data_IF_984606779073
#
_entry.id   IF_984606779073
#
_cell.length_a   1.000
_cell.length_b   1.000
_cell.length_c   1.000
_cell.angle_alpha   90.00
_cell.angle_beta   90.00
_cell.angle_gamma   90.00
#
_symmetry.space_group_name_H-M   'P 1'
#
loop_
_entity.id
_entity.type
_entity.pdbx_description
1 polymer ?
#
# COMPACT_ATOMS: atom_id res chain seq x y z
N UNK A 1 28.86 4.96 -38.35
CA UNK A 1 27.37 5.55 -36.77
C UNK A 1 26.63 4.87 -36.77
N UNK A 2 26.27 3.56 -36.18
CA UNK A 2 24.87 3.22 -36.09
C UNK A 2 24.36 4.03 -34.63
N UNK A 3 23.19 4.75 -34.84
CA UNK A 3 22.29 5.04 -33.59
C UNK A 3 21.95 3.55 -32.84
N UNK A 4 22.36 4.09 -31.89
CA UNK A 4 21.95 2.86 -30.33
C UNK A 4 20.46 3.01 -30.29
N UNK A 5 19.50 2.09 -30.77
CA UNK A 5 18.19 2.38 -30.64
C UNK A 5 17.69 2.87 -28.87
N UNK A 6 16.91 3.53 -28.87
CA UNK A 6 16.34 3.95 -27.76
C UNK A 6 15.64 2.22 -27.23
N UNK A 7 16.36 1.83 -26.22
CA UNK A 7 15.56 0.74 -25.26
C UNK A 7 14.03 1.13 -25.07
N UNK A 8 13.93 0.19 -25.17
CA UNK A 8 12.08 0.23 -24.78
C UNK A 8 12.07 0.28 -22.91
N UNK A 9 11.51 1.21 -22.33
CA UNK A 9 11.29 1.09 -20.87
C UNK A 9 11.33 -0.26 -20.36
N UNK A 10 11.97 -0.55 -19.54
CA UNK A 10 11.64 -2.08 -18.85
C UNK A 10 10.33 -2.15 -18.56
N UNK A 11 10.03 -3.41 -18.21
CA UNK A 11 8.53 -3.70 -18.12
C UNK A 11 8.68 -3.51 -16.47
N UNK A 12 7.28 -3.27 -15.98
CA UNK A 12 6.89 -2.73 -14.36
C UNK A 12 7.42 -3.54 -13.26
N UNK A 13 7.85 -3.27 -12.15
CA UNK A 13 9.10 -3.95 -10.95
C UNK A 13 9.72 -4.86 -11.89
N UNK A 14 10.85 -4.76 -13.05
CA UNK A 14 11.89 -5.39 -12.70
C UNK A 14 12.06 -6.64 -12.98
N UNK A 15 11.55 -7.78 -12.65
CA UNK A 15 11.73 -9.08 -12.25
C UNK A 15 10.53 -9.64 -12.56
N UNK A 16 10.60 -10.39 -13.79
CA UNK A 16 9.35 -10.90 -14.57
C UNK A 16 9.87 -12.43 -13.82
N UNK A 17 8.33 -13.22 -13.27
CA UNK A 17 8.74 -14.49 -12.25
C UNK A 17 9.35 -15.50 -13.49
N UNK A 18 9.89 -16.35 -12.92
CA UNK A 18 10.47 -18.03 -13.54
C UNK A 18 9.50 -18.76 -13.66
N UNK A 19 8.11 -19.05 -13.37
CA UNK A 19 6.96 -19.53 -13.53
C UNK A 19 5.54 -18.72 -12.82
N UNK A 20 4.88 -18.27 -14.04
CA UNK A 20 3.68 -17.89 -14.02
C UNK A 20 2.73 -18.85 -13.71
N UNK A 21 2.24 -18.75 -12.46
CA UNK A 21 0.49 -18.97 -12.24
C UNK A 21 -0.21 -19.22 -13.32
N UNK A 22 -0.21 -20.09 -13.93
CA UNK A 22 -1.86 -20.54 -14.89
C UNK A 22 -2.81 -19.37 -14.97
N UNK A 23 -2.73 -18.33 -15.32
CA UNK A 23 -3.63 -17.35 -15.29
C UNK A 23 -3.82 -16.72 -13.94
N UNK A 24 -4.77 -15.51 -13.76
CA UNK A 24 -5.62 -14.50 -12.99
C UNK A 24 -6.83 -15.91 -12.54
N UNK A 25 -6.73 -15.59 -11.01
CA UNK A 25 -7.93 -16.88 -10.45
C UNK A 25 -9.16 -16.12 -11.30
N UNK A 26 -9.99 -16.69 -11.85
CA UNK A 26 -11.53 -16.60 -12.43
C UNK A 26 -11.21 -15.66 -13.58
N UNK A 27 -10.22 -15.63 -14.25
CA UNK A 27 -10.05 -14.68 -15.48
C UNK A 27 -10.24 -13.42 -14.77
N UNK A 28 -9.89 -12.71 -13.78
CA UNK A 28 -10.01 -11.01 -13.09
C UNK A 28 -8.61 -11.12 -12.41
N UNK A 29 -8.12 -9.84 -12.50
CA UNK A 29 -7.23 -9.13 -11.75
C UNK A 29 -7.44 -9.85 -10.45
N UNK A 30 -6.13 -10.38 -10.12
CA UNK A 30 -5.51 -10.86 -8.86
C UNK A 30 -4.73 -10.16 -7.95
N UNK A 31 -4.97 -9.69 -6.65
CA UNK A 31 -3.98 -9.15 -6.23
C UNK A 31 -3.71 -10.14 -4.95
N UNK A 32 -2.52 -10.63 -4.64
CA UNK A 32 -1.82 -10.97 -3.62
C UNK A 32 -1.38 -10.08 -2.58
N UNK A 33 -1.89 -9.95 -1.06
CA UNK A 33 -1.98 -9.43 -0.05
C UNK A 33 -1.84 -9.87 1.16
N UNK A 34 -1.58 -9.18 2.40
CA UNK A 34 -2.25 -9.09 3.57
C UNK A 34 -3.41 -8.10 3.94
N UNK A 35 -4.62 -8.53 4.73
CA UNK A 35 -5.58 -7.27 5.02
C UNK A 35 -5.49 -6.16 5.25
N UNK A 36 -4.79 -6.17 5.90
CA UNK A 36 -4.12 -4.69 6.29
C UNK A 36 -2.79 -4.08 5.85
N UNK A 37 -2.32 -4.96 4.65
CA UNK A 37 -0.69 -4.29 4.17
C UNK A 37 -1.40 -2.81 3.58
N UNK A 38 -0.25 -1.67 3.92
CA UNK A 38 -0.76 -0.36 3.80
C UNK A 38 -0.88 -0.10 2.12
N UNK A 39 0.39 -1.04 1.43
CA UNK A 39 1.08 -1.02 0.50
C UNK A 39 0.03 -1.69 -0.36
N UNK A 40 -1.32 -2.83 0.35
CA UNK A 40 -1.94 -3.37 -0.33
C UNK A 40 -2.98 -2.51 -0.61
N UNK A 41 -3.60 -1.92 0.21
CA UNK A 41 -4.89 -1.07 0.40
C UNK A 41 -4.55 0.17 -0.48
N UNK A 42 -3.35 0.71 -0.96
CA UNK A 42 -3.32 1.52 -2.44
C UNK A 42 -3.77 1.12 -3.64
N UNK A 43 -3.32 -0.31 -3.81
CA UNK A 43 -3.94 -0.83 -5.44
C UNK A 43 -4.90 -1.17 -4.99
N UNK A 44 -6.01 -1.63 -3.96
CA UNK A 44 -7.50 -2.16 -3.58
C UNK A 44 -7.92 -0.57 -3.86
N UNK A 45 -7.98 0.38 -3.53
CA UNK A 45 -8.52 1.56 -3.50
C UNK A 45 -8.69 2.45 -4.64
N UNK A 46 -7.64 2.01 -5.51
CA UNK A 46 -7.31 2.63 -6.72
C UNK A 46 -8.77 1.35 -7.93
N UNK A 47 -8.40 0.41 -7.52
CA UNK A 47 -9.15 -1.00 -8.29
C UNK A 47 -10.62 -0.47 -8.23
N UNK A 48 -10.97 -0.28 -6.65
CA UNK A 48 -12.02 0.00 -5.97
C UNK A 48 -12.77 1.24 -7.09
N UNK A 49 -11.88 2.39 -6.88
CA UNK A 49 -12.20 3.48 -7.38
C UNK A 49 -12.58 3.62 -8.98
N UNK A 50 -11.96 2.90 -9.95
CA UNK A 50 -11.97 2.14 -11.08
C UNK A 50 -13.32 0.95 -11.45
N UNK A 51 -13.89 0.65 -10.29
CA UNK A 51 -14.69 -0.23 -10.57
C UNK A 51 -14.22 -1.14 -11.20
N UNK A 52 -13.42 -2.02 -10.85
CA UNK A 52 -12.85 -3.17 -11.20
C UNK A 52 -12.84 -3.89 -10.42
N UNK A 53 -13.51 -4.99 -10.99
CA UNK A 53 -13.57 -6.31 -10.04
C UNK A 53 -12.59 -7.28 -9.88
N UNK A 54 -11.92 -7.41 -8.93
CA UNK A 54 -10.22 -8.16 -8.72
C UNK A 54 -10.33 -9.58 -7.86
N UNK A 55 -9.83 -10.55 -7.71
CA UNK A 55 -9.99 -11.53 -6.92
C UNK A 55 -8.91 -11.14 -6.17
N UNK A 56 -8.82 -11.51 -4.42
CA UNK A 56 -8.27 -11.30 -3.39
C UNK A 56 -7.57 -12.27 -2.64
N UNK A 57 -5.88 -12.72 -2.98
CA UNK A 57 -5.45 -13.75 -2.33
C UNK A 57 -4.52 -13.12 -1.26
N UNK A 58 -5.50 -13.84 0.51
CA UNK A 58 -4.71 -13.48 1.84
C UNK A 58 -3.62 -14.23 1.37
N UNK A 59 -1.95 -13.87 1.57
CA UNK A 59 -0.78 -14.74 1.59
C UNK A 59 -0.48 -14.88 3.01
N UNK A 60 -0.34 -15.97 3.41
CA UNK A 60 -0.01 -16.52 4.87
C UNK A 60 1.90 -15.71 5.08
N UNK A 61 1.48 -14.94 6.06
CA UNK A 61 2.79 -13.94 6.20
C UNK A 61 4.00 -14.76 6.96
N UNK A 62 3.64 -16.07 7.21
CA UNK A 62 5.31 -17.01 7.91
C UNK A 62 5.59 -17.73 6.86
N UNK A 63 4.70 -18.77 6.14
CA UNK A 63 4.78 -19.81 5.01
C UNK A 63 4.83 -19.05 3.57
N UNK A 64 4.45 -17.85 3.05
CA UNK A 64 4.16 -17.36 2.25
C UNK A 64 3.89 -18.46 0.99
N UNK A 65 3.13 -19.28 1.07
CA UNK A 65 3.06 -20.64 0.09
C UNK A 65 2.24 -19.62 -1.02
N UNK A 66 1.98 -19.01 -1.30
CA UNK A 66 0.58 -18.39 -2.31
C UNK A 66 1.72 -17.45 -3.40
N UNK A 67 2.93 -17.14 -2.81
CA UNK A 67 3.79 -16.24 -3.51
C UNK A 67 5.22 -17.37 -4.30
N UNK A 68 5.40 -18.84 -3.55
CA UNK A 68 6.08 -19.60 -3.88
C UNK A 68 6.83 -19.97 -5.75
N UNK A 69 5.69 -19.20 -6.53
CA UNK A 69 5.84 -18.90 -7.75
C UNK A 69 6.71 -17.74 -8.25
N UNK A 70 6.43 -16.62 -7.06
CA UNK A 70 7.10 -15.35 -7.38
C UNK A 70 8.80 -15.45 -6.84
N UNK A 71 9.60 -14.38 -7.67
CA UNK A 71 10.58 -14.49 -7.15
C UNK A 71 10.71 -12.96 -6.21
N UNK A 72 9.55 -12.45 -6.32
CA UNK A 72 9.35 -11.04 -5.29
C UNK A 72 8.26 -11.80 -4.58
N UNK A 73 9.00 -11.66 -3.06
CA UNK A 73 8.67 -12.57 -1.69
C UNK A 73 7.91 -11.21 -1.09
N UNK A 74 7.45 -10.07 -1.05
CA UNK A 74 6.73 -9.05 -0.68
C UNK A 74 5.21 -9.06 -1.19
N UNK A 75 4.26 -8.51 -0.38
CA UNK A 75 3.12 -7.63 -0.67
C UNK A 75 2.96 -6.34 -1.22
N UNK A 76 1.91 -5.86 -1.85
CA UNK A 76 1.06 -6.69 -3.12
C UNK A 76 1.95 -7.43 -3.84
N UNK A 77 1.48 -8.19 -4.76
CA UNK A 77 1.61 -8.67 -5.87
C UNK A 77 0.45 -8.70 -6.72
N UNK A 78 0.46 -8.13 -8.28
CA UNK A 78 -0.48 -7.70 -8.81
C UNK A 78 -0.09 -8.65 -10.17
N UNK A 79 -1.64 -9.16 -10.76
CA UNK A 79 -1.57 -10.23 -11.84
C UNK A 79 -3.02 -10.35 -12.42
N UNK A 80 -2.57 -9.46 -13.81
CA UNK A 80 -3.76 -9.16 -14.36
C UNK A 80 -4.34 -9.94 -15.28
N UNK A 81 -5.72 -10.10 -15.56
CA UNK A 81 -6.15 -11.00 -16.33
C UNK A 81 -5.92 -11.64 -17.60
N UNK A 82 -4.80 -11.11 -18.29
CA UNK A 82 -4.12 -12.08 -19.10
C UNK A 82 -2.68 -12.93 -18.83
N UNK A 83 -3.00 -12.49 -17.32
CA UNK A 83 -1.38 -12.74 -16.90
C UNK A 83 -0.22 -12.08 -16.65
N UNK A 84 -0.28 -11.02 -16.68
CA UNK A 84 0.54 -9.63 -16.75
C UNK A 84 0.68 -9.66 -15.24
N UNK A 85 1.84 -9.57 -14.71
CA UNK A 85 2.76 -9.72 -13.56
C UNK A 85 3.44 -8.13 -13.16
N UNK A 86 2.91 -7.44 -12.28
CA UNK A 86 3.55 -6.09 -11.80
C UNK A 86 3.94 -6.12 -10.18
N UNK A 87 4.92 -6.12 -9.91
CA UNK A 87 5.45 -5.95 -8.20
C UNK A 87 5.78 -4.45 -8.08
N UNK A 88 5.60 -4.38 -6.54
CA UNK A 88 5.68 -2.94 -6.08
C UNK A 88 4.25 -1.52 -6.07
N UNK A 89 4.01 -1.39 -5.07
CA UNK A 89 2.74 -1.10 -5.16
C UNK A 89 2.70 0.97 -6.18
N UNK A 90 3.56 1.21 -6.35
CA UNK A 90 3.85 2.82 -6.94
C UNK A 90 3.41 1.79 -8.38
N UNK A 91 4.50 1.06 -8.93
CA UNK A 91 4.26 0.39 -10.44
C UNK A 91 2.92 -0.34 -10.08
N UNK A 92 2.76 -0.95 -9.90
CA UNK A 92 1.39 -1.45 -9.85
C UNK A 92 -0.33 0.12 -10.30
N UNK A 93 0.09 0.94 -9.11
CA UNK A 93 -0.82 1.84 -9.51
C UNK A 93 -1.04 2.47 -10.90
N UNK A 94 0.20 2.78 -11.22
CA UNK A 94 0.63 3.42 -12.93
C UNK A 94 0.38 2.46 -14.13
N UNK A 95 0.49 0.86 -13.41
CA UNK A 95 0.02 -0.39 -14.38
C UNK A 95 -1.72 -0.39 -14.50
N UNK A 96 -2.00 -0.02 -13.30
CA UNK A 96 -4.00 -0.07 -13.68
C UNK A 96 -4.15 0.93 -14.15
N UNK A 97 -3.83 1.99 -13.83
CA UNK A 97 -4.12 3.61 -14.97
C UNK A 97 -4.37 3.37 -15.69
N UNK A 98 -3.06 3.19 -16.71
CA UNK A 98 -2.69 2.79 -17.80
C UNK A 98 -3.34 2.19 -18.47
N UNK A 99 -3.66 0.90 -18.35
CA UNK A 99 -4.47 -0.38 -18.80
C UNK A 99 -5.75 -0.14 -18.62
N UNK A 100 -5.96 0.99 -17.98
CA UNK A 100 -8.04 1.25 -17.67
C UNK A 100 -8.33 2.64 -17.59
N UNK A 101 -7.41 3.60 -19.23
CA UNK A 101 -7.95 4.80 -18.98
C UNK A 101 -7.17 6.08 -18.70
N UNK A 102 -6.19 6.16 -18.44
CA UNK A 102 -4.87 6.64 -17.89
C UNK A 102 -5.22 7.84 -17.77
N UNK A 103 -5.50 8.91 -16.32
CA UNK A 103 -5.58 9.70 -15.61
C UNK A 103 -4.56 10.41 -14.95
N UNK A 104 -4.00 9.13 -14.68
CA UNK A 104 -2.37 9.74 -13.88
C UNK A 104 -1.73 10.20 -14.99
N UNK A 105 -1.06 11.11 -14.46
CA UNK A 105 0.40 11.31 -15.18
C UNK A 105 1.01 10.26 -15.72
N UNK A 106 1.86 10.04 -16.34
CA UNK A 106 2.99 8.87 -16.85
C UNK A 106 4.03 8.74 -15.61
N UNK A 107 4.84 7.60 -14.92
CA UNK A 107 5.57 7.38 -14.65
C UNK A 107 7.33 8.89 -14.77
N UNK A 108 7.79 9.72 -13.78
CA UNK A 108 8.82 10.48 -14.36
C UNK A 108 8.17 11.52 -15.28
N UNK A 109 6.71 11.67 -15.77
CA UNK A 109 6.42 12.63 -16.62
C UNK A 109 6.13 14.02 -15.27
N UNK A 110 5.30 13.89 -14.28
CA UNK A 110 5.02 14.62 -12.95
C UNK A 110 5.72 14.39 -11.97
N UNK A 111 6.98 15.06 -11.82
CA UNK A 111 8.01 15.27 -10.64
C UNK A 111 7.56 15.24 -9.21
N UNK A 112 5.86 15.91 -9.02
CA UNK A 112 5.43 15.96 -7.90
C UNK A 112 4.65 14.92 -7.39
N UNK A 113 4.13 14.24 -8.86
CA UNK A 113 2.99 13.43 -8.30
C UNK A 113 4.00 12.01 -7.57
N UNK A 114 5.06 12.19 -8.64
CA UNK A 114 6.01 11.00 -8.21
C UNK A 114 6.66 11.11 -7.05
N UNK A 115 7.00 12.14 -6.43
CA UNK A 115 7.76 12.27 -5.42
C UNK A 115 6.92 11.94 -4.23
N UNK A 116 5.80 12.41 -4.16
CA UNK A 116 4.46 11.91 -3.22
C UNK A 116 4.08 10.50 -2.84
N UNK A 117 4.25 9.63 -3.97
CA UNK A 117 4.13 8.54 -4.24
C UNK A 117 5.45 8.13 -3.92
N UNK A 118 6.11 8.13 -3.67
CA UNK A 118 7.36 8.00 -2.91
C UNK A 118 7.03 8.08 -1.99
N UNK A 119 7.00 9.32 -1.23
CA UNK A 119 6.91 9.68 0.29
C UNK A 119 6.08 8.57 1.06
N UNK A 120 4.70 8.50 -0.32
CA UNK A 120 4.42 6.86 1.19
C UNK A 120 4.98 6.11 1.35
N UNK A 121 6.04 5.92 0.52
CA UNK A 121 6.74 4.28 0.55
C UNK A 121 7.55 4.46 1.83
N UNK A 122 8.60 5.87 1.87
CA UNK A 122 9.65 5.90 2.40
C UNK A 122 9.54 6.99 3.80
N UNK A 123 8.07 7.60 3.81
CA UNK A 123 8.32 8.15 5.34
C UNK A 123 7.11 7.91 5.93
N UNK A 124 5.82 8.09 5.06
CA UNK A 124 4.91 8.03 5.85
C UNK A 124 4.53 6.68 6.41
N UNK A 125 4.71 5.62 5.70
CA UNK A 125 4.64 4.38 5.62
C UNK A 125 5.30 4.19 7.17
N UNK A 126 6.95 4.37 7.42
CA UNK A 126 7.50 3.75 8.30
C UNK A 126 6.94 4.87 9.62
N UNK A 127 6.53 6.32 9.51
CA UNK A 127 5.90 6.90 10.28
C UNK A 127 5.08 6.15 11.08
N UNK A 128 3.40 5.66 10.31
CA UNK A 128 2.70 5.42 10.82
C UNK A 128 2.67 3.61 11.38
N UNK A 129 4.28 2.88 10.73
CA UNK A 129 4.30 1.52 11.68
C UNK A 129 5.06 2.28 13.08
N UNK A 130 5.64 2.94 12.94
CA UNK A 130 6.08 3.82 14.25
C UNK A 130 5.19 3.90 15.56
N UNK A 131 4.12 4.31 14.87
CA UNK A 131 2.78 4.65 15.79
C UNK A 131 1.85 3.78 16.36
N UNK A 132 1.51 3.15 15.06
CA UNK A 132 0.98 1.72 15.47
C UNK A 132 1.28 0.86 16.36
N UNK A 133 2.77 0.88 16.47
CA UNK A 133 3.09 -0.16 16.44
C UNK A 133 4.22 0.14 17.81
N UNK A 134 3.49 0.78 18.24
CA UNK A 134 4.57 1.63 19.66
C UNK A 134 5.02 0.77 21.04
N UNK A 135 4.08 -0.15 21.45
CA UNK A 135 4.10 -1.25 22.53
C UNK A 135 3.18 -2.57 22.08
N UNK A 136 3.51 -3.37 23.08
CA UNK A 136 3.10 -4.87 22.51
C UNK A 136 1.23 -4.64 22.68
N UNK A 137 0.95 -3.54 23.55
CA UNK A 137 -0.78 -3.76 23.58
C UNK A 137 -1.46 -3.45 21.86
N UNK A 138 -0.72 -2.39 21.77
CA UNK A 138 -0.90 -1.58 20.52
C UNK A 138 -0.49 -3.02 19.49
N UNK A 139 0.43 -3.17 19.37
CA UNK A 139 0.69 -4.38 18.53
C UNK A 139 -0.25 -5.69 18.62
N UNK A 140 -0.56 -5.63 19.78
CA UNK A 140 -1.79 -7.20 19.48
C UNK A 140 -2.76 -6.75 19.15
N UNK A 141 -3.75 -5.43 19.23
CA UNK A 141 -4.95 -4.51 19.02
C UNK A 141 -4.71 -4.63 17.19
N UNK A 142 -3.43 -3.84 16.65
CA UNK A 142 -3.06 -3.86 15.25
C UNK A 142 -3.28 -5.50 14.55
N UNK A 143 -2.91 -6.55 15.30
CA UNK A 143 -3.22 -7.89 14.87
C UNK A 143 -4.49 -8.69 15.01
N UNK A 144 -5.06 -7.91 15.93
CA UNK A 144 -6.57 -8.75 16.07
C UNK A 144 -7.24 -9.15 14.20
N UNK A 145 -6.61 -8.79 13.34
CA UNK A 145 -7.74 -8.93 12.22
C UNK A 145 -7.32 -10.70 11.61
N UNK A 146 -5.79 -11.20 12.34
CA UNK A 146 -5.17 -12.19 11.75
C UNK A 146 -5.78 -13.36 12.66
N UNK A 147 -6.81 -13.41 13.60
CA UNK A 147 -7.72 -13.93 14.12
C UNK A 147 -9.00 -14.39 13.66
N UNK A 148 -9.45 -13.28 12.37
CA UNK A 148 -10.87 -13.19 11.65
C UNK A 148 -10.09 -14.01 10.05
N UNK A 149 -8.70 -14.23 9.81
CA UNK A 149 -8.39 -14.72 8.36
C UNK A 149 -9.14 -16.06 8.52
N UNK A 150 -10.41 -16.42 7.84
CA UNK A 150 -10.74 -18.06 8.08
C UNK A 150 -9.86 -19.10 7.71
N UNK A 151 -8.78 -18.84 6.51
CA UNK A 151 -7.86 -19.33 5.89
C UNK A 151 -6.97 -20.44 7.24
N UNK A 152 -6.52 -19.47 8.06
CA UNK A 152 -5.68 -20.53 9.33
C UNK A 152 -6.61 -20.88 10.42
N UNK A 153 -6.01 -22.18 10.31
CA UNK A 153 -6.70 -22.72 11.74
C UNK A 153 -5.92 -22.29 13.26
N UNK A 154 -6.71 -22.66 13.91
CA UNK A 154 -7.03 -21.75 15.34
C UNK A 154 -5.66 -22.11 16.36
N UNK A 155 -4.46 -22.98 16.03
CA UNK A 155 -3.41 -22.76 16.48
C UNK A 155 -2.75 -21.91 15.90
N UNK A 156 -2.76 -22.04 14.21
CA UNK A 156 -2.02 -20.63 13.63
C UNK A 156 -2.06 -19.19 13.79
N UNK A 157 -3.75 -19.50 13.63
CA UNK A 157 -4.04 -17.78 14.58
C UNK A 157 -3.37 -17.44 15.39
N UNK A 158 -3.37 -18.13 16.66
CA UNK A 158 -2.71 -17.82 17.99
C UNK A 158 -1.36 -17.43 17.68
N UNK A 159 -0.69 -18.16 16.99
CA UNK A 159 0.65 -17.89 16.57
C UNK A 159 0.62 -16.73 16.21
N UNK A 160 0.59 -16.86 15.13
CA UNK A 160 0.92 -15.56 13.92
C UNK A 160 0.61 -14.39 14.37
N UNK A 161 -0.70 -13.95 15.49
CA UNK A 161 -1.23 -12.80 16.53
C UNK A 161 0.36 -12.81 17.44
N UNK A 162 0.80 -13.35 18.30
CA UNK A 162 1.46 -13.15 19.41
C UNK A 162 2.98 -13.17 18.80
N UNK A 163 3.73 -13.91 17.96
CA UNK A 163 4.70 -13.89 17.53
C UNK A 163 5.09 -12.34 16.51
N UNK A 164 3.53 -12.46 15.75
CA UNK A 164 3.47 -10.83 15.04
C UNK A 164 3.59 -9.95 15.88
N UNK A 165 2.77 -9.96 17.17
CA UNK A 165 3.03 -8.77 17.27
C UNK A 165 4.74 -8.40 18.14
N UNK A 166 5.17 -9.47 18.44
CA UNK A 166 6.81 -9.52 18.71
C UNK A 166 7.22 -8.32 17.85
N UNK A 167 7.00 -9.24 16.56
CA UNK A 167 8.16 -8.99 15.35
C UNK A 167 7.49 -7.51 15.13
N UNK A 168 6.86 -6.94 14.90
CA UNK A 168 5.73 -5.57 14.52
C UNK A 168 6.26 -4.62 15.66
N UNK A 169 6.44 -4.89 17.39
CA UNK A 169 6.65 -4.25 17.57
C UNK A 169 8.01 -3.72 17.84
N UNK A 170 9.50 -4.85 16.79
CA UNK A 170 10.73 -4.66 17.18
C UNK A 170 10.37 -3.51 15.56
N UNK A 171 9.71 -4.23 14.72
CA UNK A 171 10.02 -2.98 13.53
C UNK A 171 9.35 -1.69 13.77
N UNK A 172 8.45 -1.64 14.52
CA UNK A 172 7.63 -0.20 14.98
C UNK A 172 9.12 0.19 16.02
N UNK A 173 9.64 0.09 16.66
CA UNK A 173 10.77 0.57 17.40
C UNK A 173 12.19 0.59 16.37
N UNK A 174 12.61 0.23 15.56
CA UNK A 174 13.08 0.35 14.66
C UNK A 174 13.18 1.97 14.06
N UNK A 175 11.43 1.81 13.41
CA UNK A 175 11.18 3.23 12.46
C UNK A 175 11.05 4.01 13.27
N UNK A 176 11.13 3.78 14.50
CA UNK A 176 10.94 5.21 15.76
C UNK A 176 12.49 5.91 15.62
N UNK A 177 13.28 5.06 15.67
CA UNK A 177 14.71 5.28 15.52
C UNK A 177 14.99 6.33 14.21
N UNK A 178 14.31 5.97 13.11
CA UNK A 178 14.48 6.83 11.74
C UNK A 178 14.42 8.56 12.00
N UNK A 179 13.73 8.72 12.86
CA UNK A 179 13.36 10.17 12.91
C UNK A 179 13.44 10.51 14.33
N UNK A 180 13.99 11.71 14.62
CA UNK A 180 14.39 12.43 15.27
C UNK A 180 13.20 12.99 16.58
N UNK A 181 11.59 13.12 15.83
CA UNK A 181 11.10 13.55 17.00
C UNK A 181 10.54 12.20 17.61
N UNK A 182 9.47 12.34 18.41
CA UNK A 182 8.49 11.21 18.96
C UNK A 182 7.30 10.83 18.30
N UNK A 183 7.44 9.20 17.92
CA UNK A 183 6.58 8.68 16.82
C UNK A 183 5.31 9.74 16.36
N UNK A 184 4.34 10.15 16.94
CA UNK A 184 3.20 11.07 16.91
C UNK A 184 3.45 12.35 16.56
N UNK A 185 4.71 12.94 17.49
CA UNK A 185 5.11 14.20 16.72
C UNK A 185 5.60 14.06 15.35
N UNK A 186 5.93 13.25 15.03
CA UNK A 186 6.94 12.86 13.69
C UNK A 186 5.86 12.64 12.72
N UNK A 187 4.82 11.94 12.92
CA UNK A 187 3.48 11.83 11.91
C UNK A 187 2.64 13.27 11.65
N UNK A 188 2.67 14.09 13.07
CA UNK A 188 1.75 14.96 12.54
C UNK A 188 2.41 16.07 11.71
N UNK A 189 3.98 16.35 12.12
CA UNK A 189 5.06 16.81 11.01
C UNK A 189 4.68 16.36 9.22
N UNK A 190 4.84 14.86 8.98
CA UNK A 190 4.24 14.32 7.78
C UNK A 190 3.23 14.85 7.26
N UNK A 191 1.89 14.85 8.29
CA UNK A 191 0.38 15.13 8.12
C UNK A 191 0.56 16.43 7.23
N UNK A 192 0.97 17.51 8.49
CA UNK A 192 1.50 18.93 7.89
C UNK A 192 1.69 19.16 6.49
N UNK A 193 3.34 18.70 6.36
CA UNK A 193 3.74 18.61 5.07
C UNK A 193 2.66 18.13 3.66
N UNK A 194 1.52 16.87 3.85
CA UNK A 194 1.48 16.18 2.99
C UNK A 194 0.08 17.78 2.69
N UNK A 195 -0.69 18.22 3.77
CA UNK A 195 -1.03 18.90 3.62
C UNK A 195 -1.66 20.32 3.25
N UNK A 196 0.21 20.61 2.68
CA UNK A 196 0.57 21.98 1.99
C UNK A 196 0.70 21.59 0.73
N UNK A 197 0.50 20.43 0.05
CA UNK A 197 0.73 19.57 -1.03
C UNK A 197 -0.35 19.65 -2.37
N UNK A 198 -1.34 19.06 -1.19
CA UNK A 198 -2.78 19.01 -1.36
C UNK A 198 -3.24 20.89 -1.99
N UNK A 199 -3.74 21.01 -3.31
CA UNK A 199 -3.74 22.65 -3.79
C UNK A 199 -5.33 22.45 -4.11
N UNK A 200 -6.07 21.49 -3.86
CA UNK A 200 -7.89 21.74 -4.15
C UNK A 200 -8.04 20.59 -3.04
N UNK A 201 -8.57 19.67 -3.70
CA UNK A 201 -9.62 18.50 -3.11
C UNK A 201 -8.75 17.36 -3.00
N UNK A 202 -7.06 17.18 -4.00
CA UNK A 202 -6.46 16.14 -4.26
C UNK A 202 -5.42 16.48 -4.24
N UNK A 203 -4.56 15.87 -4.34
CA UNK A 203 -2.73 16.18 -4.74
C UNK A 203 -3.02 16.45 -6.56
N UNK A 204 -3.91 15.95 -6.99
CA UNK A 204 -3.78 16.29 -8.29
C UNK A 204 -4.41 17.15 -8.68
N UNK A 205 -5.09 17.97 -7.83
CA UNK A 205 -5.78 19.16 -8.07
C UNK A 205 -7.29 19.01 -7.51
N UNK A 206 -8.39 18.72 -9.02
CA UNK A 206 -9.27 18.71 -9.08
C UNK A 206 -10.06 17.20 -8.95
N UNK A 207 -8.93 16.33 -9.25
CA UNK A 207 -9.09 14.65 -9.48
C UNK A 207 -7.73 14.20 -9.17
N UNK A 208 -8.27 13.14 -8.07
CA UNK A 208 -7.62 12.63 -7.24
C UNK A 208 -6.32 11.90 -8.57
N UNK A 209 -5.18 11.53 -8.36
CA UNK A 209 -3.74 11.26 -9.37
C UNK A 209 -3.04 9.66 -7.96
N UNK A 210 -2.07 9.48 -8.84
CA UNK A 210 -1.42 8.56 -7.74
C UNK A 210 -0.97 8.39 -6.46
N UNK A 211 -0.53 10.08 -6.70
CA UNK A 211 -0.21 10.59 -4.67
C UNK A 211 -1.28 10.49 -3.95
N UNK A 212 -2.54 10.58 -4.60
CA UNK A 212 -3.80 10.44 -3.77
C UNK A 212 -4.18 9.02 -3.16
N UNK A 213 -4.11 8.08 -3.86
CA UNK A 213 -4.15 6.44 -3.77
C UNK A 213 -2.90 6.18 -3.07
N UNK A 214 -1.80 6.56 -3.41
CA UNK A 214 -0.74 6.06 -2.67
C UNK A 214 -0.20 6.61 -1.21
N UNK A 215 -0.90 8.21 -0.86
CA UNK A 215 -0.95 7.75 0.48
C UNK A 215 -2.20 7.94 1.37
N UNK A 216 -3.18 7.83 0.91
CA UNK A 216 -4.84 7.26 1.54
C UNK A 216 -4.96 5.81 1.42
N UNK A 217 -3.91 5.02 1.29
CA UNK A 217 -3.88 3.67 1.18
C UNK A 217 -2.97 3.40 2.18
N UNK A 218 -2.01 4.20 2.78
CA UNK A 218 -1.08 3.65 3.72
C UNK A 218 -1.65 4.65 5.00
N UNK A 219 -2.47 5.77 5.18
CA UNK A 219 -3.57 6.15 6.18
C UNK A 219 -4.81 5.15 6.71
N UNK A 220 -4.98 4.62 5.56
CA UNK A 220 -6.15 3.81 5.79
C UNK A 220 -5.82 2.38 6.61
N UNK A 221 -4.72 2.19 6.39
CA UNK A 221 -3.94 0.95 7.57
C UNK A 221 -4.27 1.11 8.63
N UNK A 222 -4.05 2.44 8.86
CA UNK A 222 -4.27 3.03 10.36
C UNK A 222 -5.54 3.09 11.14
N UNK A 223 -6.98 2.88 10.16
CA UNK A 223 -8.19 3.19 10.65
C UNK A 223 -8.25 2.00 11.97
N UNK A 224 -9.21 2.72 12.91
CA UNK A 224 -9.63 2.01 14.04
C UNK A 224 -7.93 1.56 14.98
N UNK A 225 -6.72 1.97 14.63
CA UNK A 225 -5.95 1.89 15.33
C UNK A 225 -5.01 2.70 15.84
N UNK A 226 -4.16 2.88 16.78
CA UNK A 226 -3.58 3.94 17.33
C UNK A 226 -2.90 4.61 16.87
N UNK A 227 -3.21 6.03 16.95
CA UNK A 227 -2.52 7.36 16.10
C UNK A 227 -3.28 7.83 14.90
N UNK A 228 -4.82 6.94 14.67
CA UNK A 228 -5.68 7.21 13.97
C UNK A 228 -6.69 8.73 14.15
N UNK A 229 -6.43 8.84 15.14
CA UNK A 229 -6.32 10.36 16.07
C UNK A 229 -5.59 11.32 15.31
N UNK A 230 -4.67 11.33 15.30
CA UNK A 230 -4.08 12.68 14.35
C UNK A 230 -4.75 12.79 13.29
N UNK A 231 -5.14 11.85 12.27
CA UNK A 231 -5.73 11.79 10.88
C UNK A 231 -6.87 12.27 10.77
N UNK A 232 -7.95 12.38 11.64
CA UNK A 232 -9.33 12.59 12.09
C UNK A 232 -9.47 13.90 12.76
N UNK A 233 -8.03 14.28 13.70
CA UNK A 233 -8.06 15.95 14.07
C UNK A 233 -7.47 16.64 13.16
N UNK A 234 -6.98 16.48 12.18
CA UNK A 234 -6.29 17.34 11.01
C UNK A 234 -7.11 18.02 9.96
N UNK A 235 -7.00 19.54 10.15
CA UNK A 235 -8.03 20.14 9.62
C UNK A 235 -8.31 20.08 7.79
N UNK A 236 -7.01 20.00 7.38
CA UNK A 236 -7.11 19.59 6.07
C UNK A 236 -6.82 18.02 5.55
N UNK A 237 -6.44 17.57 6.03
CA UNK A 237 -6.13 15.59 5.75
C UNK A 237 -7.36 15.32 6.49
N UNK A 238 -7.82 15.15 7.21
CA UNK A 238 -9.27 14.68 7.99
C UNK A 238 -10.64 14.61 6.55
N UNK A 239 -10.58 15.71 5.43
CA UNK A 239 -11.45 15.99 4.65
C UNK A 239 -11.34 15.74 3.73
N UNK A 240 -9.72 15.60 3.40
CA UNK A 240 -9.01 14.69 1.89
C UNK A 240 -9.18 13.46 2.19
N UNK A 241 -8.75 13.10 2.93
CA UNK A 241 -9.20 11.01 3.81
C UNK A 241 -10.38 10.97 3.13
N UNK A 242 -11.25 11.55 3.51
CA UNK A 242 -12.86 11.62 4.00
C UNK A 242 -13.44 11.46 2.20
N UNK A 243 -12.72 12.40 1.19
CA UNK A 243 -13.37 12.20 -0.32
C UNK A 243 -12.60 10.84 -0.89
N UNK A 244 -11.19 10.76 -0.25
CA UNK A 244 -11.06 9.47 -0.78
C UNK A 244 -11.50 8.25 -0.59
N UNK A 245 -12.23 8.10 0.65
CA UNK A 245 -13.07 6.96 1.34
C UNK A 245 -14.13 6.46 0.48
N UNK A 246 -14.75 7.68 0.24
CA UNK A 246 -16.03 7.85 -0.37
C UNK A 246 -15.64 7.24 -2.02
N UNK A 247 -14.75 7.69 -2.78
CA UNK A 247 -14.14 7.31 -4.07
C UNK A 247 -13.84 5.64 -3.96
N UNK A 248 -13.44 5.45 -2.68
CA UNK A 248 -12.32 3.88 -2.92
C UNK A 248 -13.34 2.80 -2.37
N UNK A 249 -14.01 3.33 -1.32
CA UNK A 249 -14.65 2.20 -0.35
C UNK A 249 -13.76 0.95 0.01
N UNK A 250 -13.13 0.94 0.58
CA UNK A 250 -11.95 -0.37 0.96
C UNK A 250 -11.93 -0.38 2.60
#
# INVERSE_FOLDING_TARGET
MARKSKTEPEPYGGVQPKKVPEKSIDGKPTIYTYATCPFSLKVKSLLKSRGIDFSNVEVDPMKKTELKWSDWTKVPVFVDADGTHVNDSNDILHYIDETNGGKFPRKGVDSKQDEWMDFSNDILGKSIVAVIYKNYRTSLHALDYVTRVDKFGLKDRIVNKWLGAIIMRMVGKSRAKMFDEPPRENLTNQLNSMSGAIEKDFFGGESPNGADFANYGILRSMQGLNGFDIVENHDVIWPWYSRMQLLSDV
#
